data_IF_084404309897
#
_entry.id   IF_084404309897
#
_cell.length_a   1.000
_cell.length_b   1.000
_cell.length_c   1.000
_cell.angle_alpha   90.00
_cell.angle_beta   90.00
_cell.angle_gamma   90.00
#
_symmetry.space_group_name_H-M   'P 1'
#
loop_
_entity.id
_entity.type
_entity.pdbx_description
1 polymer ?
#
# COMPACT_ATOMS: atom_id res chain seq x y z
N UNK A 1 -8.17 -17.05 17.53
CA UNK A 1 -6.88 -16.33 17.30
C UNK A 1 -6.61 -16.26 15.78
N UNK A 2 -7.34 -15.46 14.86
CA UNK A 2 -7.22 -15.04 13.67
C UNK A 2 -5.63 -15.36 13.15
N UNK A 3 -5.81 -16.22 12.12
CA UNK A 3 -4.50 -16.46 11.66
C UNK A 3 -4.00 -15.28 10.75
N UNK A 4 -3.39 -14.18 11.26
CA UNK A 4 -2.78 -13.44 9.96
C UNK A 4 -1.96 -13.78 9.32
N UNK A 5 -2.32 -13.70 7.92
CA UNK A 5 -1.73 -14.90 7.16
C UNK A 5 -0.27 -14.31 6.35
N UNK A 6 0.14 -12.80 7.05
CA UNK A 6 1.17 -12.31 6.76
C UNK A 6 1.08 -10.80 6.33
N UNK A 7 1.85 -9.84 6.42
CA UNK A 7 1.77 -8.62 6.10
C UNK A 7 1.52 -7.92 4.32
N UNK A 8 0.28 -8.08 4.43
CA UNK A 8 0.02 -7.48 3.09
C UNK A 8 0.77 -6.26 2.63
N UNK A 9 0.72 -5.16 3.42
CA UNK A 9 1.53 -3.97 2.78
C UNK A 9 3.10 -4.27 3.81
N UNK A 10 4.18 -3.87 3.78
CA UNK A 10 4.76 -3.42 4.45
C UNK A 10 5.26 -1.95 3.59
N UNK A 11 5.79 -1.03 5.11
CA UNK A 11 6.41 0.18 4.38
C UNK A 11 7.47 0.86 4.87
N UNK A 12 8.81 0.51 4.24
CA UNK A 12 10.07 0.76 5.18
C UNK A 12 10.14 2.13 4.87
N UNK A 13 11.03 2.97 5.84
CA UNK A 13 10.54 4.51 6.13
C UNK A 13 12.41 4.79 6.21
N UNK A 14 12.77 6.16 5.49
CA UNK A 14 13.59 7.11 6.21
C UNK A 14 13.57 8.14 6.10
N UNK A 15 13.57 8.75 6.97
CA UNK A 15 12.95 10.03 6.87
C UNK A 15 11.50 10.24 6.50
N UNK A 16 10.97 10.92 5.37
CA UNK A 16 9.90 11.19 4.63
C UNK A 16 9.94 10.29 3.27
N UNK A 17 11.03 9.66 2.78
CA UNK A 17 11.21 8.58 1.94
C UNK A 17 10.58 7.49 2.26
N UNK A 18 10.12 6.20 1.46
CA UNK A 18 9.21 4.76 1.89
C UNK A 18 9.48 4.25 0.64
N UNK A 19 9.68 3.02 0.88
CA UNK A 19 9.37 1.97 -0.09
C UNK A 19 8.17 1.07 0.31
N UNK A 20 7.07 0.75 -0.12
CA UNK A 20 5.89 -0.16 0.31
C UNK A 20 5.85 -1.44 -0.98
N UNK A 21 5.92 -2.30 -0.16
CA UNK A 21 6.52 -3.67 -0.15
C UNK A 21 4.87 -4.88 -0.45
N UNK A 22 3.86 -4.51 -1.39
CA UNK A 22 2.83 -5.81 -1.14
C UNK A 22 3.36 -7.25 -1.54
N UNK A 23 2.56 -8.03 -0.94
CA UNK A 23 2.74 -9.81 -1.12
C UNK A 23 1.73 -9.87 -2.36
N UNK A 24 2.92 -10.61 -3.10
CA UNK A 24 1.80 -11.46 -4.77
C UNK A 24 0.98 -12.40 -3.89
N UNK A 25 1.44 -13.08 -3.48
CA UNK A 25 0.42 -14.51 -3.14
C UNK A 25 0.49 -14.63 -1.44
N UNK A 26 -0.30 -15.56 -1.00
CA UNK A 26 -0.08 -16.29 0.56
C UNK A 26 1.17 -16.71 0.28
N UNK A 27 2.03 -16.12 1.35
CA UNK A 27 2.86 -16.29 2.54
C UNK A 27 3.03 -17.68 3.03
N UNK A 28 4.33 -18.18 2.68
CA UNK A 28 4.38 -19.54 3.30
C UNK A 28 5.85 -19.35 3.87
N UNK A 29 5.85 -19.65 5.24
CA UNK A 29 7.42 -19.47 5.58
C UNK A 29 7.89 -20.27 5.24
N UNK A 30 7.48 -21.79 5.36
CA UNK A 30 8.37 -23.05 4.76
C UNK A 30 8.85 -22.78 3.43
N UNK A 31 8.67 -22.26 2.31
CA UNK A 31 8.31 -22.40 0.75
C UNK A 31 8.82 -21.01 0.30
N UNK A 32 10.01 -20.71 0.33
CA UNK A 32 11.19 -19.48 -0.10
C UNK A 32 10.12 -18.87 -1.32
N UNK A 33 9.97 -19.78 -2.26
CA UNK A 33 8.99 -19.47 -3.43
C UNK A 33 8.20 -18.71 -3.26
N UNK A 34 7.27 -18.31 -2.47
CA UNK A 34 6.03 -17.65 -2.15
C UNK A 34 6.73 -16.45 -1.80
N UNK A 35 7.51 -16.45 -1.22
CA UNK A 35 8.24 -14.83 -1.03
C UNK A 35 8.13 -14.10 -2.02
N UNK A 36 7.34 -13.87 -2.93
CA UNK A 36 7.48 -12.41 -3.89
C UNK A 36 6.51 -11.33 -3.45
N UNK A 37 7.15 -10.33 -4.10
CA UNK A 37 6.51 -9.12 -3.75
C UNK A 37 6.65 -7.53 -5.04
N UNK A 38 5.58 -7.39 -4.60
CA UNK A 38 5.86 -6.04 -5.78
C UNK A 38 6.41 -5.27 -5.00
N UNK A 39 6.96 -4.06 -5.70
CA UNK A 39 7.34 -2.30 -4.34
C UNK A 39 5.96 -1.22 -5.68
N UNK A 40 5.78 -1.38 -4.42
CA UNK A 40 4.83 0.24 -5.09
C UNK A 40 5.27 1.27 -5.54
N UNK A 41 5.39 2.05 -6.85
CA UNK A 41 5.67 3.32 -7.15
C UNK A 41 5.10 4.57 -6.98
N UNK A 42 3.94 4.50 -5.98
CA UNK A 42 3.17 5.67 -5.87
C UNK A 42 4.10 5.28 -3.93
N UNK A 43 3.54 6.57 -2.91
CA UNK A 43 3.55 6.15 -1.70
C UNK A 43 2.51 5.42 -0.84
N UNK A 44 2.23 4.45 -1.37
CA UNK A 44 0.91 3.59 -1.14
C UNK A 44 -0.11 4.38 -0.05
N UNK A 45 -0.82 4.87 -0.45
CA UNK A 45 -2.11 5.59 0.00
C UNK A 45 -2.62 4.59 1.21
N UNK A 46 -3.16 3.44 1.32
CA UNK A 46 -3.14 2.65 2.60
C UNK A 46 -1.98 2.28 3.83
N UNK A 47 -1.45 2.36 3.02
CA UNK A 47 0.32 2.75 3.62
C UNK A 47 0.80 4.07 4.26
N UNK A 48 0.43 4.91 3.30
CA UNK A 48 0.41 6.59 4.05
C UNK A 48 -0.55 6.42 5.38
N UNK A 49 -1.51 6.42 5.25
CA UNK A 49 -2.59 6.23 6.30
C UNK A 49 -2.14 5.37 7.34
N UNK A 50 -1.36 3.87 7.50
CA UNK A 50 -0.82 3.32 8.48
C UNK A 50 0.19 4.51 9.11
N UNK A 51 1.06 4.57 8.38
CA UNK A 51 1.99 5.52 8.94
C UNK A 51 1.79 6.39 9.49
N UNK A 52 0.70 7.41 9.46
CA UNK A 52 0.15 8.62 9.81
C UNK A 52 -0.54 8.32 11.28
N UNK A 53 -1.63 6.71 11.19
CA UNK A 53 -1.78 6.45 12.49
C UNK A 53 -0.95 5.92 13.38
N UNK A 54 -0.09 5.45 13.11
CA UNK A 54 1.71 5.24 13.76
C UNK A 54 2.28 6.30 14.23
N UNK A 55 2.70 7.58 13.58
CA UNK A 55 2.97 8.85 13.97
C UNK A 55 2.13 9.80 15.09
N UNK A 56 1.19 9.52 15.11
CA UNK A 56 0.16 10.08 15.65
C UNK A 56 0.15 9.22 17.27
N UNK A 57 0.07 7.95 16.88
CA UNK A 57 -0.49 7.09 18.55
C UNK A 57 1.37 7.39 19.21
N UNK A 58 2.09 7.55 18.48
CA UNK A 58 3.83 8.41 18.74
C UNK A 58 3.57 9.90 19.82
N UNK A 59 2.51 10.32 19.15
CA UNK A 59 2.59 12.39 19.33
C UNK A 59 3.33 12.68 18.56
N UNK A 60 3.93 12.09 17.29
CA UNK A 60 4.67 12.86 16.65
C UNK A 60 3.68 13.78 15.01
N UNK A 61 2.94 13.41 15.07
CA UNK A 61 1.66 13.95 14.28
C UNK A 61 -0.08 14.17 14.77
N UNK A 62 -0.19 15.58 14.49
CA UNK A 62 -1.15 15.61 15.27
C UNK A 62 -2.73 15.86 14.15
N UNK A 63 -3.47 15.95 14.66
CA UNK A 63 -4.72 15.79 13.70
C UNK A 63 -4.95 17.66 13.18
N UNK A 64 -5.16 17.65 11.79
CA UNK A 64 -5.27 18.54 10.99
C UNK A 64 -3.52 19.23 10.72
N UNK A 65 -2.73 18.16 10.92
CA UNK A 65 -1.10 18.51 10.61
C UNK A 65 -1.11 17.72 9.33
N UNK A 66 -0.34 18.59 8.22
CA UNK A 66 0.31 17.94 7.06
C UNK A 66 1.62 17.07 6.95
N UNK A 67 1.55 15.82 6.40
CA UNK A 67 2.31 15.00 6.05
C UNK A 67 2.97 14.36 5.16
N UNK A 68 3.97 14.76 4.57
CA UNK A 68 4.59 14.59 3.29
C UNK A 68 4.92 13.25 3.60
N UNK A 69 4.44 12.16 2.73
CA UNK A 69 4.91 10.76 1.93
C UNK A 69 5.52 10.72 1.12
N UNK A 70 6.92 10.29 0.62
CA UNK A 70 7.81 10.59 -0.61
C UNK A 70 8.25 9.22 -0.85
N UNK A 71 7.65 8.73 -1.93
CA UNK A 71 8.10 7.21 -2.42
C UNK A 71 9.49 6.68 -3.07
N UNK A 72 9.34 5.79 -3.13
CA UNK A 72 10.97 5.45 -3.63
C UNK A 72 11.44 6.04 -4.86
N UNK A 73 10.27 6.01 -5.82
CA UNK A 73 10.87 7.27 -7.34
C UNK A 73 10.58 8.79 -6.82
N UNK A 74 10.58 9.21 -5.78
CA UNK A 74 10.20 10.38 -5.42
C UNK A 74 8.84 11.18 -5.50
N UNK A 75 7.64 10.62 -5.93
CA UNK A 75 6.41 10.94 -6.39
C UNK A 75 5.88 11.03 -4.42
N UNK A 76 4.74 12.42 -4.59
CA UNK A 76 4.53 12.55 -3.50
C UNK A 76 2.77 12.47 -2.70
N UNK A 77 2.58 11.84 -1.68
CA UNK A 77 1.44 12.28 -1.23
C UNK A 77 1.08 13.04 -0.10
N UNK A 78 0.42 13.45 0.34
CA UNK A 78 -0.13 14.61 1.12
C UNK A 78 -1.16 14.00 2.29
N UNK A 79 -0.78 13.15 3.10
CA UNK A 79 -1.84 12.84 3.86
C UNK A 79 -2.15 13.94 5.57
N UNK A 80 -2.86 13.79 5.67
CA UNK A 80 -3.96 14.51 7.28
C UNK A 80 -4.82 13.67 7.68
N UNK A 81 -4.48 13.95 8.84
CA UNK A 81 -5.96 12.59 9.72
C UNK A 81 -6.57 14.26 10.32
N UNK A 82 -7.73 13.94 9.70
CA UNK A 82 -8.84 14.27 9.98
C UNK A 82 -9.70 14.20 11.12
N UNK A 83 -9.63 13.31 11.88
CA UNK A 83 -10.07 13.61 13.25
C UNK A 83 -9.45 11.78 14.17
N UNK A 84 -10.13 12.13 15.13
CA UNK A 84 -10.05 10.71 15.79
C UNK A 84 -11.02 10.27 15.74
N UNK A 85 -11.36 8.68 15.54
CA UNK A 85 -12.60 7.98 16.30
C UNK A 85 -12.52 7.13 16.69
N UNK A 86 -13.90 6.12 17.22
CA UNK A 86 -13.63 4.66 17.83
C UNK A 86 -14.34 3.59 16.85
N UNK A 87 -13.76 2.24 16.84
CA UNK A 87 -14.68 1.38 15.90
C UNK A 87 -15.26 1.24 16.87
N UNK A 88 -16.21 0.21 16.75
CA UNK A 88 -17.54 -0.21 17.21
C UNK A 88 -16.97 -1.69 18.29
N UNK A 89 -15.63 -2.01 17.98
CA UNK A 89 -15.29 -2.74 19.34
C UNK A 89 -14.10 -2.12 19.94
N UNK A 90 -14.49 -0.37 19.88
CA UNK A 90 -13.80 0.32 21.39
C UNK A 90 -12.42 0.40 20.94
N UNK A 91 -11.93 -0.12 19.90
CA UNK A 91 -10.12 0.50 19.43
C UNK A 91 -10.56 1.76 18.82
N UNK A 92 -9.21 2.56 19.22
CA UNK A 92 -9.10 3.95 18.47
C UNK A 92 -8.80 3.69 16.99
N UNK A 93 -9.42 4.73 16.39
CA UNK A 93 -9.35 4.61 14.73
C UNK A 93 -8.76 6.36 14.65
N UNK A 94 -8.36 6.31 13.15
CA UNK A 94 -8.40 7.79 12.62
C UNK A 94 -8.96 7.89 11.04
N UNK A 95 -9.66 8.98 11.25
CA UNK A 95 -10.03 9.28 9.70
C UNK A 95 -8.83 10.02 8.93
N UNK A 96 -8.04 9.33 7.83
CA UNK A 96 -7.20 9.90 7.36
C UNK A 96 -7.68 10.39 5.97
N UNK A 97 -6.70 11.71 5.45
CA UNK A 97 -7.14 11.78 4.57
C UNK A 97 -5.61 11.58 3.31
N UNK A 98 -5.75 11.51 2.43
CA UNK A 98 -4.64 11.24 1.17
C UNK A 98 -4.83 11.89 0.20
N UNK A 99 -3.88 13.08 0.00
CA UNK A 99 -4.08 13.85 -1.72
C UNK A 99 -3.16 13.53 -2.08
N UNK A 100 -3.30 13.32 -3.67
CA UNK A 100 -2.42 12.63 -4.53
C UNK A 100 -2.83 13.40 -5.81
N UNK A 101 -1.81 13.02 -7.36
CA UNK A 101 -1.86 13.31 -8.52
C UNK A 101 -2.39 12.33 -9.58
N UNK A 102 -3.19 11.67 -10.12
CA UNK A 102 -3.28 10.95 -11.27
C UNK A 102 -3.40 11.60 -12.70
N UNK A 103 -2.71 11.06 -13.57
CA UNK A 103 -2.90 11.62 -15.09
C UNK A 103 -3.39 10.42 -15.99
N UNK A 104 -4.40 10.68 -16.99
CA UNK A 104 -4.87 9.88 -17.90
C UNK A 104 -3.81 9.63 -19.07
N UNK A 105 -3.52 8.32 -18.84
CA UNK A 105 -2.10 7.80 -19.45
C UNK A 105 -2.61 6.97 -21.28
N UNK A 106 -3.76 6.31 -20.94
CA UNK A 106 -4.35 5.93 -22.26
C UNK A 106 -6.23 5.59 -21.94
N UNK A 107 -6.40 4.98 -23.50
CA UNK A 107 -8.19 4.75 -24.24
C UNK A 107 -7.97 3.51 -24.46
N UNK A 108 -8.15 2.53 -23.54
CA UNK A 108 -7.82 1.17 -24.17
C UNK A 108 -9.43 0.30 -24.22
N UNK A 109 -9.16 -0.75 -25.79
CA UNK A 109 -10.17 -1.50 -25.67
C UNK A 109 -9.48 -2.94 -25.25
N UNK A 110 -9.94 -3.66 -24.46
CA UNK A 110 -8.73 -5.10 -23.92
C UNK A 110 -10.18 -6.35 -24.36
N UNK A 111 -9.83 -7.07 -25.56
CA UNK A 111 -10.60 -8.26 -25.86
C UNK A 111 -9.67 -9.16 -25.34
N UNK A 112 -10.27 -10.67 -24.75
CA UNK A 112 -10.13 -12.04 -24.37
C UNK A 112 -10.93 -12.62 -25.29
N UNK A 113 -9.78 -13.15 -26.48
CA UNK A 113 -10.50 -14.16 -27.42
C UNK A 113 -10.58 -15.82 -26.73
N UNK A 114 -11.56 -16.16 -26.91
CA UNK A 114 -11.64 -17.42 -26.30
C UNK A 114 -10.63 -18.54 -26.62
N UNK A 115 -10.47 -18.80 -28.14
CA UNK A 115 -9.33 -19.15 -29.04
C UNK A 115 -8.03 -19.32 -28.29
N UNK A 116 -7.64 -17.93 -27.66
CA UNK A 116 -6.36 -17.75 -27.04
C UNK A 116 -5.68 -18.85 -26.32
N UNK A 117 -4.54 -19.11 -26.14
CA UNK A 117 -3.88 -21.01 -25.06
C UNK A 117 -3.51 -19.61 -24.44
N UNK A 118 -3.31 -18.38 -23.94
CA UNK A 118 -2.98 -18.04 -22.52
C UNK A 118 -4.08 -16.82 -21.96
N UNK A 119 -5.32 -17.21 -22.31
CA UNK A 119 -6.30 -16.85 -22.02
C UNK A 119 -6.21 -16.17 -20.27
N UNK A 120 -5.87 -16.66 -19.31
CA UNK A 120 -5.67 -16.47 -18.32
C UNK A 120 -4.56 -15.59 -17.64
N UNK A 121 -3.78 -15.05 -18.33
CA UNK A 121 -2.50 -14.80 -19.03
C UNK A 121 -1.21 -15.82 -17.91
N UNK A 122 0.09 -15.20 -18.06
CA UNK A 122 1.42 -15.89 -17.33
C UNK A 122 1.86 -14.63 -17.28
N UNK A 123 2.91 -15.03 -15.98
CA UNK A 123 4.22 -14.44 -15.71
C UNK A 123 5.60 -15.37 -15.68
N UNK A 124 6.79 -14.67 -16.42
CA UNK A 124 8.15 -15.19 -15.88
C UNK A 124 8.50 -14.78 -15.03
N UNK A 125 9.16 -15.63 -14.68
CA UNK A 125 9.45 -15.46 -13.16
C UNK A 125 10.84 -14.50 -12.92
N UNK A 126 11.65 -13.96 -13.73
CA UNK A 126 12.67 -13.83 -13.46
C UNK A 126 12.52 -11.78 -13.32
N UNK A 127 10.75 -11.65 -13.98
CA UNK A 127 10.67 -9.90 -14.25
C UNK A 127 9.40 -9.78 -13.25
N UNK A 128 8.83 -10.42 -12.54
CA UNK A 128 7.52 -10.89 -11.88
C UNK A 128 7.64 -11.13 -10.28
#
# INVERSE_FOLDING_TARGET
>A
TEDYPGVDILVFRSGNKNAAIMSNNELDWDKPETWTAMIDRSPCGTGTSAVMAMLHARGLLKVGEPFVHESIIGSKFIGTILEETTLQNGRKALIPQVEGSACITQYSEVVVDPEDTFLEGFRVADIW
#
